data_IF_422858765096
#
_entry.id   IF_422858765096
#
_cell.length_a   1.000
_cell.length_b   1.000
_cell.length_c   1.000
_cell.angle_alpha   90.00
_cell.angle_beta   90.00
_cell.angle_gamma   90.00
#
_symmetry.space_group_name_H-M   'P 1'
#
loop_
_entity.id
_entity.type
_entity.pdbx_description
1 polymer ?
#
# COMPACT_ATOMS: atom_id res chain seq x y z
N UNK A 1 -28.68 8.35 -11.33
CA UNK A 1 -28.94 7.07 -10.37
C UNK A 1 -28.76 6.10 -10.91
N UNK A 2 -29.84 5.49 -11.58
CA UNK A 2 -29.62 3.53 -12.34
C UNK A 2 -27.99 2.99 -12.89
N UNK A 3 -27.06 4.38 -13.43
CA UNK A 3 -26.67 3.73 -14.11
C UNK A 3 -25.21 3.81 -13.60
N UNK A 4 -24.86 4.77 -12.43
CA UNK A 4 -23.73 5.21 -11.46
C UNK A 4 -23.69 4.09 -10.66
N UNK A 5 -24.99 3.74 -9.87
CA UNK A 5 -25.65 2.68 -9.40
C UNK A 5 -25.05 1.03 -10.15
N UNK A 6 -25.64 1.08 -11.40
CA UNK A 6 -25.01 -0.46 -12.33
C UNK A 6 -23.48 -0.54 -11.90
N UNK A 7 -22.46 0.61 -12.06
CA UNK A 7 -21.46 1.21 -11.91
C UNK A 7 -20.75 0.22 -10.82
N UNK A 8 -21.42 1.11 -9.62
CA UNK A 8 -21.06 0.85 -8.41
C UNK A 8 -21.40 -0.86 -7.73
N UNK A 9 -22.10 -0.98 -8.33
CA UNK A 9 -23.08 -2.21 -8.18
C UNK A 9 -22.28 -3.39 -9.04
N UNK A 10 -21.59 -3.34 -9.75
CA UNK A 10 -21.02 -4.14 -10.78
C UNK A 10 -19.55 -4.53 -10.15
N UNK A 11 -19.38 -3.20 -9.72
CA UNK A 11 -17.53 -3.02 -8.91
C UNK A 11 -17.33 -3.71 -7.41
N UNK A 12 -18.84 -3.27 -6.70
CA UNK A 12 -19.21 -3.54 -4.96
C UNK A 12 -19.50 -5.32 -5.77
N UNK A 13 -20.08 -5.96 -6.62
CA UNK A 13 -20.32 -7.43 -6.74
C UNK A 13 -19.32 -8.50 -7.31
N UNK A 14 -18.41 -7.65 -8.07
CA UNK A 14 -16.84 -7.89 -8.25
C UNK A 14 -15.94 -8.06 -6.67
N UNK A 15 -16.28 -7.03 -5.97
CA UNK A 15 -15.50 -7.21 -4.75
C UNK A 15 -16.39 -8.09 -3.74
N UNK A 16 -17.19 -8.38 -4.01
CA UNK A 16 -18.14 -9.49 -3.01
C UNK A 16 -17.52 -10.89 -3.52
N UNK A 17 -17.53 -10.98 -5.16
CA UNK A 17 -16.64 -12.06 -5.41
C UNK A 17 -15.63 -12.46 -5.58
N UNK A 18 -14.24 -11.52 -5.16
CA UNK A 18 -13.04 -11.18 -5.10
C UNK A 18 -13.22 -11.89 -3.30
N UNK A 19 -13.41 -11.34 -2.76
CA UNK A 19 -13.54 -11.39 -1.36
C UNK A 19 -14.03 -12.81 -1.00
N UNK A 20 -14.60 -13.15 -1.12
CA UNK A 20 -15.58 -15.01 -1.43
C UNK A 20 -14.35 -15.89 -1.96
N UNK A 21 -13.49 -15.53 -3.22
CA UNK A 21 -12.77 -16.12 -3.53
C UNK A 21 -10.82 -15.91 -2.50
N UNK A 22 -10.79 -15.03 -1.99
CA UNK A 22 -10.02 -15.08 -1.26
C UNK A 22 -9.94 -15.13 0.26
N UNK A 23 -11.34 -15.68 0.29
CA UNK A 23 -11.62 -16.29 2.11
C UNK A 23 -11.65 -17.84 1.45
N UNK A 24 -11.77 -18.52 0.05
CA UNK A 24 -11.82 -19.88 -0.04
C UNK A 24 -10.33 -20.03 -0.29
N UNK A 25 -9.62 -19.34 -0.96
CA UNK A 25 -8.11 -19.49 -1.24
C UNK A 25 -7.36 -19.16 0.25
N UNK A 26 -8.08 -18.61 0.96
CA UNK A 26 -6.83 -18.96 2.77
C UNK A 26 -7.37 -19.92 3.48
N UNK A 27 -8.51 -20.44 3.33
CA UNK A 27 -8.79 -21.98 3.68
C UNK A 27 -8.23 -22.70 3.07
N UNK A 28 -8.27 -22.81 2.09
CA UNK A 28 -6.84 -23.88 1.31
C UNK A 28 -5.65 -23.70 1.53
N UNK A 29 -5.26 -22.63 2.17
CA UNK A 29 -3.70 -22.04 1.92
C UNK A 29 -3.25 -22.61 3.68
N UNK A 30 -4.78 -22.58 4.37
CA UNK A 30 -4.42 -23.25 5.96
C UNK A 30 -4.18 -24.61 5.76
N UNK A 31 -5.10 -25.42 4.96
CA UNK A 31 -4.84 -26.69 5.05
C UNK A 31 -3.50 -27.28 4.43
N UNK A 32 -3.42 -26.29 3.21
CA UNK A 32 -2.04 -26.90 2.97
C UNK A 32 -1.12 -26.96 3.56
N UNK A 33 -1.07 -25.39 4.46
CA UNK A 33 -0.14 -25.37 5.09
C UNK A 33 -0.11 -25.94 6.47
N UNK A 34 -1.25 -26.94 7.11
CA UNK A 34 -1.21 -27.96 8.10
C UNK A 34 -0.86 -29.32 7.51
N UNK A 35 -0.65 -29.28 6.42
CA UNK A 35 -0.87 -31.04 5.59
C UNK A 35 1.06 -31.26 5.01
N UNK A 36 1.50 -30.00 5.05
CA UNK A 36 2.67 -29.66 4.45
C UNK A 36 3.90 -28.78 4.71
N UNK A 37 5.24 -29.60 5.34
CA UNK A 37 5.83 -29.10 5.86
C UNK A 37 6.78 -27.79 5.39
N UNK A 38 6.91 -26.67 5.94
CA UNK A 38 7.91 -25.57 5.73
C UNK A 38 8.94 -25.72 4.49
N UNK A 39 8.97 -25.32 3.61
CA UNK A 39 9.85 -25.24 2.51
C UNK A 39 9.25 -25.42 0.93
N UNK A 40 9.84 -25.68 -0.08
CA UNK A 40 9.64 -26.05 -1.43
C UNK A 40 8.14 -26.36 -1.81
N UNK A 41 7.98 -27.42 -1.16
CA UNK A 41 6.58 -28.14 -1.44
C UNK A 41 5.59 -27.47 -0.77
N UNK A 42 5.39 -27.16 0.32
CA UNK A 42 4.46 -26.12 0.75
C UNK A 42 4.64 -24.82 -0.18
N UNK A 43 5.28 -24.23 -0.81
CA UNK A 43 5.56 -23.06 -1.96
C UNK A 43 4.44 -23.32 -2.85
N UNK A 44 4.93 -24.63 -3.81
CA UNK A 44 4.20 -25.49 -4.32
C UNK A 44 3.25 -25.25 -4.17
N UNK A 45 2.50 -26.27 -2.80
CA UNK A 45 1.01 -26.02 -3.12
C UNK A 45 0.61 -24.76 -3.15
N UNK A 46 0.86 -23.21 -2.34
CA UNK A 46 0.50 -22.13 -2.03
C UNK A 46 0.79 -21.30 -3.32
N UNK A 47 1.40 -21.91 -4.70
CA UNK A 47 0.92 -20.85 -5.88
C UNK A 47 -0.43 -20.87 -6.30
N UNK A 48 -0.98 -22.10 -6.25
CA UNK A 48 -2.35 -21.58 -6.96
C UNK A 48 -3.51 -20.25 -5.98
N UNK A 49 -3.19 -19.66 -4.86
CA UNK A 49 -3.48 -18.57 -4.11
C UNK A 49 -2.55 -17.44 -4.46
N UNK A 50 -0.93 -17.70 -5.07
CA UNK A 50 -0.12 -16.75 -5.29
C UNK A 50 -0.96 -16.10 -6.77
N UNK A 51 -1.44 -17.09 -7.57
CA UNK A 51 -1.79 -16.79 -8.98
C UNK A 51 -3.11 -15.97 -8.59
N UNK A 52 -3.83 -16.65 -7.80
CA UNK A 52 -5.33 -15.50 -7.91
C UNK A 52 -5.09 -14.35 -7.25
N UNK A 53 -4.24 -14.09 -6.31
CA UNK A 53 -4.21 -12.76 -5.93
C UNK A 53 -3.31 -11.95 -6.81
N UNK A 54 -2.90 -12.00 -7.91
CA UNK A 54 -2.16 -11.72 -8.91
C UNK A 54 -3.03 -11.86 -10.12
N UNK A 55 -4.27 -12.62 -10.51
CA UNK A 55 -5.38 -12.15 -11.50
C UNK A 55 -6.87 -11.29 -10.63
N UNK A 56 -6.91 -11.29 -9.49
CA UNK A 56 -8.08 -10.21 -8.86
C UNK A 56 -7.80 -8.89 -8.93
N UNK A 57 -6.88 -8.38 -8.96
CA UNK A 57 -6.70 -6.51 -9.38
C UNK A 57 -7.11 -6.38 -11.11
N UNK A 58 -7.16 -7.25 -11.70
CA UNK A 58 -7.63 -7.19 -12.91
C UNK A 58 -9.15 -7.17 -13.09
N UNK A 59 -10.15 -8.16 -12.31
CA UNK A 59 -11.38 -7.96 -12.03
C UNK A 59 -11.97 -6.66 -11.62
N UNK A 60 -11.58 -5.54 -10.99
CA UNK A 60 -11.86 -4.05 -10.99
C UNK A 60 -11.43 -2.95 -12.64
N UNK A 61 -12.59 -2.38 -12.17
CA UNK A 61 -12.32 -1.38 -13.06
C UNK A 61 -11.97 -0.24 -13.04
N UNK A 62 -12.64 -0.18 -11.32
CA UNK A 62 -11.79 1.34 -11.30
C UNK A 62 -10.30 1.41 -10.65
N UNK A 63 -9.50 2.08 -11.01
CA UNK A 63 -7.98 2.71 -10.54
C UNK A 63 -8.15 2.51 -8.88
N UNK A 64 -9.19 2.63 -8.21
CA UNK A 64 -8.99 2.56 -6.74
C UNK A 64 -9.00 1.51 -6.49
N UNK A 65 -9.98 0.12 -6.85
CA UNK A 65 -9.61 -1.23 -6.11
C UNK A 65 -8.98 -1.77 -6.45
N UNK A 66 -8.20 -1.27 -7.66
CA UNK A 66 -7.14 -2.01 -9.02
C UNK A 66 -5.71 -2.10 -8.11
N UNK A 67 -5.69 -0.23 -7.61
CA UNK A 67 -4.24 -0.40 -6.46
C UNK A 67 -4.37 -0.58 -5.26
N UNK A 68 -5.51 -0.89 -4.79
CA UNK A 68 -5.53 -1.24 -3.91
C UNK A 68 -6.07 -3.09 -3.02
N UNK A 69 -6.28 -3.65 -4.24
CA UNK A 69 -6.20 -5.08 -4.27
C UNK A 69 -4.68 -5.29 -4.57
N UNK A 70 -4.04 -4.47 -5.65
CA UNK A 70 -2.81 -4.92 -5.79
C UNK A 70 -1.83 -4.50 -4.52
N UNK A 71 -2.02 -3.93 -3.83
CA UNK A 71 -1.18 -3.22 -2.68
C UNK A 71 -1.21 -4.43 -1.52
N UNK A 72 -2.86 -4.90 -1.19
CA UNK A 72 -3.08 -5.73 -0.26
C UNK A 72 -3.07 -7.26 -0.39
N UNK A 73 -3.61 -7.53 -1.61
CA UNK A 73 -2.88 -9.74 -2.48
C UNK A 73 -1.82 -9.10 -3.26
N UNK A 74 -1.13 -8.78 -3.83
CA UNK A 74 -0.22 -9.22 -4.79
C UNK A 74 1.31 -9.03 -3.66
N UNK A 75 1.28 -7.73 -3.21
CA UNK A 75 2.38 -7.24 -2.42
C UNK A 75 2.38 -7.71 -0.69
N UNK A 76 1.07 -7.48 0.21
CA UNK A 76 1.05 -7.69 1.21
C UNK A 76 0.78 -9.48 1.75
N UNK A 77 -0.04 -10.09 1.10
CA UNK A 77 -0.63 -11.35 0.68
C UNK A 77 0.16 -12.24 0.24
N UNK A 78 1.07 -12.10 -0.85
CA UNK A 78 1.74 -13.16 -1.45
C UNK A 78 3.28 -12.95 -0.46
N UNK A 79 3.52 -12.01 0.43
CA UNK A 79 4.55 -12.00 0.85
C UNK A 79 4.64 -12.93 2.01
N UNK A 80 3.23 -12.36 2.84
CA UNK A 80 2.62 -13.12 4.06
C UNK A 80 2.74 -14.53 3.72
N UNK A 81 1.80 -14.96 2.40
CA UNK A 81 1.98 -16.68 1.98
C UNK A 81 3.74 -17.26 1.94
N UNK A 82 4.77 -15.97 1.33
CA UNK A 82 5.80 -16.82 1.00
C UNK A 82 6.59 -16.98 2.44
N UNK A 83 6.44 -15.96 3.86
CA UNK A 83 6.62 -16.29 4.99
C UNK A 83 6.23 -17.90 5.42
N UNK A 84 4.72 -18.02 5.39
CA UNK A 84 3.96 -19.11 5.86
C UNK A 84 4.40 -20.34 5.10
N UNK A 85 5.10 -20.53 3.67
CA UNK A 85 5.50 -21.36 2.69
C UNK A 85 6.66 -21.87 3.56
N UNK A 86 7.30 -20.50 4.52
CA UNK A 86 9.00 -20.55 5.04
C UNK A 86 8.92 -21.00 6.37
N UNK A 87 7.72 -21.43 6.62
CA UNK A 87 6.89 -21.55 8.28
C UNK A 87 7.60 -20.92 9.16
N UNK A 88 7.75 -19.20 8.93
CA UNK A 88 7.64 -18.02 9.72
C UNK A 88 6.48 -17.17 9.48
N UNK A 89 6.69 -16.12 10.35
CA UNK A 89 5.60 -15.13 10.54
C UNK A 89 4.49 -15.03 11.46
N UNK A 90 3.33 -14.65 11.08
CA UNK A 90 1.87 -14.79 12.39
C UNK A 90 1.38 -15.97 12.16
N UNK A 91 1.17 -16.19 10.33
CA UNK A 91 0.34 -17.33 9.95
C UNK A 91 0.81 -18.46 9.76
N UNK A 92 2.05 -18.62 10.41
CA UNK A 92 2.81 -20.04 10.63
C UNK A 92 2.03 -20.58 12.34
N UNK A 93 1.22 -19.85 13.04
CA UNK A 93 0.77 -20.27 14.25
C UNK A 93 -0.09 -21.05 14.02
N UNK A 94 -0.37 -22.66 13.89
CA UNK A 94 -1.43 -23.12 13.92
C UNK A 94 -3.08 -22.91 15.10
N UNK A 95 -2.98 -22.39 16.25
CA UNK A 95 -3.81 -22.04 17.01
C UNK A 95 -4.72 -20.51 16.31
N UNK A 96 -4.52 -20.26 15.18
CA UNK A 96 -4.94 -19.46 14.58
C UNK A 96 -6.44 -19.38 14.23
N UNK A 97 -7.23 -18.72 14.75
CA UNK A 97 -8.73 -18.96 14.25
C UNK A 97 -8.48 -18.72 12.60
N UNK A 98 -9.57 -19.67 11.42
CA UNK A 98 -9.65 -19.01 10.39
C UNK A 98 -10.14 -17.11 9.75
N UNK A 99 -10.72 -16.90 10.26
CA UNK A 99 -11.03 -15.73 10.08
C UNK A 99 -9.60 -14.82 10.59
N UNK A 100 -9.03 -14.60 11.50
CA UNK A 100 -7.87 -14.05 12.02
C UNK A 100 -7.07 -14.60 10.88
N UNK A 101 -6.70 -15.82 10.41
CA UNK A 101 -5.33 -16.15 9.39
C UNK A 101 -5.90 -15.50 8.11
N UNK A 102 -7.32 -15.58 8.05
CA UNK A 102 -7.79 -14.96 6.28
C UNK A 102 -7.50 -13.16 6.18
N UNK A 103 -7.85 -12.87 7.24
CA UNK A 103 -7.55 -11.44 7.48
C UNK A 103 -6.56 -11.21 7.65
N UNK A 104 -5.51 -11.70 8.45
CA UNK A 104 -4.45 -11.36 8.65
C UNK A 104 -3.59 -11.59 7.25
N UNK A 105 -3.77 -12.70 6.50
CA UNK A 105 -3.41 -12.82 5.34
C UNK A 105 -3.52 -11.61 4.07
N UNK A 106 -4.89 -11.42 4.16
CA UNK A 106 -5.37 -10.32 2.62
C UNK A 106 -5.40 -8.90 3.61
N UNK A 107 -5.62 -8.64 4.56
CA UNK A 107 -5.69 -7.35 5.25
C UNK A 107 -4.18 -6.58 5.47
N UNK A 108 -4.18 -5.35 6.24
CA UNK A 108 -2.84 -4.66 6.84
C UNK A 108 -3.27 -4.98 7.99
N UNK A 109 -3.45 -6.16 8.57
CA UNK A 109 -3.60 -6.23 10.59
C UNK A 109 -2.37 -7.07 11.37
N UNK A 110 -2.53 -6.77 12.14
CA UNK A 110 -1.24 -7.44 13.02
C UNK A 110 -2.26 -8.07 13.80
N UNK A 111 -1.65 -9.73 14.20
CA UNK A 111 -2.12 -10.21 15.80
C UNK A 111 -1.54 -9.91 16.21
N UNK A 112 -2.43 -9.13 17.64
CA UNK A 112 -1.89 -8.44 18.83
C UNK A 112 -1.02 -9.78 19.47
N UNK A 113 0.38 -9.87 19.35
CA UNK A 113 0.93 -10.88 20.64
C UNK A 113 0.61 -9.73 21.53
N UNK A 114 0.45 -9.95 22.96
CA UNK A 114 0.44 -8.90 24.44
C UNK A 114 2.28 -8.22 24.64
N UNK A 115 1.81 -7.22 24.39
CA UNK A 115 3.78 -6.73 24.88
C UNK A 115 3.74 -6.91 26.09
N UNK A 116 5.30 -7.65 26.07
CA UNK A 116 6.31 -7.26 27.29
C UNK A 116 6.02 -6.00 27.83
N UNK A 117 5.17 -6.00 29.44
CA UNK A 117 4.50 -4.93 29.90
C UNK A 117 5.54 -2.89 30.18
N UNK A 118 6.74 -3.05 29.10
CA UNK A 118 7.33 -1.91 29.35
C UNK A 118 7.77 -1.15 28.21
N UNK A 119 7.10 -1.28 27.09
CA UNK A 119 7.29 -0.01 26.21
C UNK A 119 5.90 0.28 25.57
N UNK A 120 6.01 1.46 25.49
CA UNK A 120 5.40 2.87 25.27
C UNK A 120 3.36 2.96 25.14
N UNK A 121 3.06 3.70 26.01
CA UNK A 121 1.60 4.45 25.80
C UNK A 121 1.95 5.19 24.38
N UNK A 122 1.46 4.44 23.48
CA UNK A 122 0.73 4.56 22.01
C UNK A 122 -0.79 4.83 22.50
N UNK A 123 -1.38 6.00 22.50
CA UNK A 123 -2.31 6.25 22.59
C UNK A 123 -3.19 5.37 21.84
N UNK A 124 -4.03 4.61 21.71
CA UNK A 124 -5.23 4.57 20.51
C UNK A 124 -5.60 5.46 20.09
N UNK A 125 -5.27 5.79 18.88
CA UNK A 125 -5.88 6.79 17.63
C UNK A 125 -7.60 6.38 18.28
N UNK A 126 -8.47 7.17 18.99
CA UNK A 126 -9.47 6.77 19.30
C UNK A 126 -10.61 6.95 18.09
N UNK A 127 -11.48 5.90 17.97
CA UNK A 127 -12.25 5.95 16.71
C UNK A 127 -12.60 7.45 16.19
N UNK A 128 -12.82 8.59 16.35
CA UNK A 128 -12.31 9.72 16.25
C UNK A 128 -11.62 10.08 15.24
N UNK A 129 -10.37 9.95 16.03
CA UNK A 129 -9.37 10.47 14.73
C UNK A 129 -9.10 9.54 13.28
N UNK A 130 -9.51 8.54 13.22
CA UNK A 130 -10.08 7.34 11.80
C UNK A 130 -11.25 8.27 10.93
N UNK A 131 -12.24 8.36 11.69
CA UNK A 131 -13.27 9.32 10.92
C UNK A 131 -12.88 10.85 10.77
N UNK A 132 -12.23 11.44 11.61
CA UNK A 132 -11.65 12.79 11.26
C UNK A 132 -10.64 12.56 9.79
N UNK A 133 -9.73 11.36 9.23
CA UNK A 133 -9.18 11.41 8.13
C UNK A 133 -9.81 11.09 7.63
N UNK A 134 -10.80 10.62 7.44
CA UNK A 134 -12.41 10.21 6.42
C UNK A 134 -12.86 11.29 6.07
N UNK A 135 -13.04 12.05 6.90
CA UNK A 135 -13.80 13.71 6.40
C UNK A 135 -13.00 14.17 5.80
N UNK A 136 -11.86 14.34 6.09
CA UNK A 136 -11.09 15.11 5.70
C UNK A 136 -10.48 14.70 4.33
N UNK A 137 -10.26 13.59 4.32
CA UNK A 137 -9.80 12.88 2.78
C UNK A 137 -11.00 13.24 2.12
N UNK A 138 -11.83 12.79 2.45
CA UNK A 138 -13.05 12.52 1.67
C UNK A 138 -14.14 14.17 1.02
N UNK A 139 -13.59 15.21 2.14
CA UNK A 139 -13.32 16.69 0.92
C UNK A 139 -12.30 16.48 0.04
N UNK A 140 -11.31 16.45 0.57
CA UNK A 140 -9.95 17.24 -0.17
C UNK A 140 -10.00 16.64 -1.10
N UNK A 141 -10.15 15.01 -1.62
CA UNK A 141 -9.85 14.71 -2.68
C UNK A 141 -10.41 14.53 -3.77
N UNK A 142 -11.83 15.35 -3.78
CA UNK A 142 -12.82 15.96 -4.71
C UNK A 142 -12.05 17.01 -5.09
N UNK A 143 -12.06 18.02 -4.48
CA UNK A 143 -11.13 19.41 -4.87
C UNK A 143 -10.15 19.43 -5.44
N UNK A 144 -9.20 18.03 -5.16
CA UNK A 144 -7.94 17.78 -5.92
C UNK A 144 -8.33 17.31 -7.53
N UNK A 145 -9.48 16.54 -7.68
CA UNK A 145 -10.16 15.99 -8.71
C UNK A 145 -10.54 16.93 -9.59
N UNK A 146 -11.27 18.26 -9.24
CA UNK A 146 -11.59 19.24 -9.78
C UNK A 146 -10.51 20.03 -10.32
N UNK A 147 -9.72 20.25 -9.66
CA UNK A 147 -8.40 21.00 -9.98
C UNK A 147 -7.51 20.18 -10.85
N UNK A 148 -7.53 18.94 -11.32
CA UNK A 148 -7.01 18.61 -12.88
C UNK A 148 -7.46 18.71 -13.83
N UNK A 149 -9.31 19.37 -13.77
CA UNK A 149 -9.60 20.14 -14.92
C UNK A 149 -8.63 21.44 -15.26
N UNK A 150 -7.84 21.96 -14.59
CA UNK A 150 -6.53 23.03 -14.95
C UNK A 150 -5.51 22.53 -14.98
N UNK A 151 -4.98 21.36 -14.82
CA UNK A 151 -3.76 20.97 -15.23
C UNK A 151 -3.31 21.85 -16.36
N UNK A 152 -3.51 22.34 -17.97
CA UNK A 152 -2.90 22.67 -18.70
C UNK A 152 -1.91 24.01 -18.33
N UNK A 153 -2.83 24.59 -17.12
CA UNK A 153 -2.49 26.02 -16.50
C UNK A 153 -1.82 25.55 -15.49
N UNK A 154 -1.99 24.58 -15.13
CA UNK A 154 -0.52 23.93 -13.90
C UNK A 154 1.42 24.23 -14.29
N UNK A 155 1.68 25.23 -13.29
CA UNK A 155 3.43 24.90 -13.83
C UNK A 155 3.28 23.16 -13.26
N UNK A 156 4.76 22.52 -13.74
CA UNK A 156 4.76 21.50 -13.48
C UNK A 156 5.17 21.12 -12.32
N UNK A 157 5.68 21.66 -11.10
CA UNK A 157 5.56 21.63 -9.95
C UNK A 157 4.46 21.65 -8.98
N UNK A 158 3.53 22.58 -9.48
CA UNK A 158 2.11 22.88 -9.21
C UNK A 158 1.69 21.40 -9.19
N UNK A 159 1.35 20.92 -10.52
CA UNK A 159 0.66 19.62 -10.73
C UNK A 159 1.69 18.05 -10.13
N UNK A 160 3.13 17.98 -10.14
CA UNK A 160 3.73 17.52 -9.22
C UNK A 160 3.33 17.39 -7.32
N UNK A 161 2.68 18.54 -7.08
CA UNK A 161 2.49 18.43 -5.43
C UNK A 161 0.96 17.91 -5.60
N UNK A 162 0.38 18.01 -6.44
CA UNK A 162 -1.19 17.76 -6.59
C UNK A 162 -1.37 16.20 -6.42
N UNK A 163 -0.72 15.71 -7.42
CA UNK A 163 -0.54 14.23 -7.34
C UNK A 163 0.02 13.51 -6.12
N UNK A 164 0.92 14.08 -5.89
CA UNK A 164 1.45 14.00 -4.46
C UNK A 164 0.54 13.90 -2.79
N UNK A 165 -0.09 15.34 -3.25
CA UNK A 165 -1.58 15.10 -2.56
C UNK A 165 -2.44 14.26 -2.12
N UNK A 166 -2.69 14.31 -3.97
CA UNK A 166 -3.79 12.92 -4.64
C UNK A 166 -3.44 11.50 -3.69
N UNK A 167 -2.17 11.08 -3.68
CA UNK A 167 -1.96 9.78 -3.18
C UNK A 167 -1.82 9.88 -1.69
N UNK A 168 -1.35 10.81 -1.29
CA UNK A 168 -1.64 10.72 0.12
C UNK A 168 -2.46 10.83 0.99
N UNK A 169 -3.49 11.78 0.54
CA UNK A 169 -5.33 11.52 1.04
C UNK A 169 -5.90 9.97 0.47
N UNK A 170 -5.58 9.66 -0.80
CA UNK A 170 -6.51 8.52 -1.17
C UNK A 170 -5.57 7.15 -0.32
N UNK A 171 -4.48 6.79 -0.18
CA UNK A 171 -3.65 6.28 0.82
C UNK A 171 -4.40 6.50 2.13
N UNK A 172 -4.46 7.73 2.98
CA UNK A 172 -4.98 7.97 4.29
C UNK A 172 -6.60 7.38 4.21
N UNK A 173 -7.69 7.96 3.19
CA UNK A 173 -8.84 7.39 3.26
C UNK A 173 -8.56 5.67 3.10
N UNK A 174 -7.98 5.29 2.79
CA UNK A 174 -8.22 3.74 2.04
C UNK A 174 -8.13 2.96 3.75
N UNK A 175 -6.66 3.70 3.91
CA UNK A 175 -6.23 2.98 5.37
C UNK A 175 -7.40 3.11 6.66
N UNK A 176 -7.55 4.46 6.84
CA UNK A 176 -8.64 4.97 7.24
C UNK A 176 -10.14 3.90 7.59
N UNK A 177 -10.47 3.67 6.19
CA UNK A 177 -11.47 2.98 6.16
C UNK A 177 -11.68 1.10 6.88
N UNK A 178 -10.69 0.82 6.12
CA UNK A 178 -9.90 -0.40 6.46
C UNK A 178 -9.80 -0.50 8.18
N UNK A 179 -9.17 0.33 8.65
CA UNK A 179 -8.92 0.22 10.16
C UNK A 179 -10.46 0.53 10.91
N UNK A 180 -11.26 1.03 10.22
CA UNK A 180 -12.81 1.47 11.05
C UNK A 180 -13.25 -0.05 11.08
N UNK A 181 -13.25 -0.68 9.58
CA UNK A 181 -13.75 -1.98 9.28
C UNK A 181 -13.32 -2.94 9.76
N UNK A 182 -12.22 -3.29 10.39
CA UNK A 182 -11.19 -4.11 11.02
C UNK A 182 -11.48 -3.97 12.59
N UNK A 183 -11.47 -2.86 12.93
CA UNK A 183 -11.86 -2.52 14.50
C UNK A 183 -12.66 -2.60 14.81
N UNK A 184 -14.19 -2.25 14.26
CA UNK A 184 -15.39 -2.92 14.52
C UNK A 184 -16.07 -3.75 14.16
N UNK A 185 -15.75 -5.05 12.93
CA UNK A 185 -16.05 -6.12 12.32
C UNK A 185 -15.42 -6.93 13.50
N UNK A 186 -14.03 -7.05 13.30
CA UNK A 186 -12.92 -8.25 13.84
C UNK A 186 -12.01 -7.80 15.45
N UNK A 187 -12.25 -6.87 16.01
CA UNK A 187 -11.74 -6.48 17.09
C UNK A 187 -10.24 -6.75 16.87
N UNK A 188 -9.95 -6.45 15.65
CA UNK A 188 -8.50 -6.49 15.71
C UNK A 188 -7.30 -5.53 15.17
N UNK A 189 -6.03 -4.63 15.25
CA UNK A 189 -5.36 -3.54 15.34
C UNK A 189 -4.92 -3.40 13.62
N UNK A 190 -5.20 -2.38 13.19
CA UNK A 190 -4.22 -2.09 12.23
C UNK A 190 -2.97 -1.76 12.44
N UNK A 191 -1.58 -2.24 11.31
CA UNK A 191 -0.32 -1.80 11.95
C UNK A 191 -0.16 -0.45 11.90
N UNK A 192 0.50 0.29 12.84
CA UNK A 192 0.76 1.55 12.23
C UNK A 192 1.55 1.94 10.98
N UNK A 193 0.93 2.74 10.44
CA UNK A 193 1.52 3.28 8.61
C UNK A 193 2.69 4.33 8.37
N UNK A 194 2.75 5.36 9.64
CA UNK A 194 3.59 6.41 10.06
C UNK A 194 3.62 6.79 11.27
N UNK A 195 4.73 6.95 11.23
CA UNK A 195 5.59 7.35 12.56
C UNK A 195 6.37 8.57 12.28
N UNK A 196 5.78 10.36 12.68
CA UNK A 196 6.19 11.52 12.41
C UNK A 196 7.08 11.47 11.08
N UNK A 197 7.20 11.68 9.99
CA UNK A 197 8.21 11.04 9.21
C UNK A 197 9.05 12.63 8.94
N UNK A 198 8.33 13.78 9.26
CA UNK A 198 8.99 14.70 9.52
C UNK A 198 9.95 15.17 9.92
N UNK A 199 10.19 13.70 11.43
CA UNK A 199 11.03 13.83 12.06
C UNK A 199 12.56 13.04 11.71
N UNK A 200 12.39 12.86 10.35
CA UNK A 200 13.70 11.15 10.12
C UNK A 200 15.05 12.65 9.96
N UNK A 201 15.72 11.90 10.75
CA UNK A 201 17.09 12.66 10.56
C UNK A 201 17.83 11.68 9.61
N UNK A 202 18.41 10.65 9.02
CA UNK A 202 18.50 9.85 7.77
C UNK A 202 17.27 8.79 6.91
N UNK A 203 18.14 8.47 6.37
CA UNK A 203 17.26 7.55 5.19
C UNK A 203 17.05 6.47 5.63
N UNK A 204 17.84 5.90 6.61
CA UNK A 204 17.29 4.16 7.27
C UNK A 204 16.09 4.61 8.52
N UNK A 205 16.34 5.95 9.14
CA UNK A 205 15.50 6.74 9.89
C UNK A 205 13.93 6.38 9.21
N UNK A 206 13.65 7.16 8.19
CA UNK A 206 12.50 7.47 7.26
C UNK A 206 11.84 6.57 6.66
N UNK A 207 12.58 5.61 6.12
CA UNK A 207 12.28 4.29 5.53
C UNK A 207 12.01 3.12 6.48
N UNK A 208 12.63 2.77 7.24
CA UNK A 208 12.91 2.07 8.56
C UNK A 208 12.20 1.69 9.49
N UNK A 209 11.81 3.19 9.70
CA UNK A 209 10.56 3.70 11.12
C UNK A 209 9.56 4.32 11.13
N UNK A 210 9.25 5.14 9.91
CA UNK A 210 9.04 6.23 10.00
C UNK A 210 7.61 6.44 9.03
N UNK A 211 8.23 5.95 7.79
CA UNK A 211 7.12 6.13 6.31
C UNK A 211 6.94 4.60 5.90
N UNK A 212 5.36 4.45 5.64
CA UNK A 212 4.73 3.15 5.22
C UNK A 212 5.56 2.03 6.26
N UNK A 213 4.93 1.91 7.39
CA UNK A 213 5.68 0.86 8.29
C UNK A 213 4.88 -0.61 7.86
N UNK A 214 4.11 -0.56 7.14
CA UNK A 214 3.68 -2.20 6.40
C UNK A 214 4.80 -2.79 5.73
N UNK A 215 5.60 -1.74 4.73
CA UNK A 215 6.88 -2.28 3.72
C UNK A 215 7.30 -2.28 4.53
N UNK A 216 8.37 -1.70 5.40
CA UNK A 216 9.26 -2.42 5.52
C UNK A 216 8.82 -3.75 6.91
N UNK A 217 7.81 -3.57 7.58
CA UNK A 217 7.13 -4.62 8.41
C UNK A 217 7.06 -6.23 7.72
N UNK A 218 6.71 -5.79 6.55
CA UNK A 218 7.06 -7.28 5.46
C UNK A 218 8.02 -8.03 4.93
N UNK A 219 8.78 -6.18 4.38
CA UNK A 219 10.17 -6.90 4.01
C UNK A 219 11.25 -7.04 4.59
N UNK A 220 11.21 -6.94 5.90
CA UNK A 220 12.13 -7.10 6.71
C UNK A 220 12.25 -8.66 7.06
N UNK A 221 11.17 -9.42 7.32
CA UNK A 221 11.71 -11.24 7.60
C UNK A 221 11.20 -11.60 6.24
N UNK A 222 10.91 -11.73 4.97
CA UNK A 222 10.69 -11.55 3.83
C UNK A 222 11.62 -11.52 2.88
N UNK A 223 12.76 -10.41 2.88
CA UNK A 223 13.33 -10.19 2.08
C UNK A 223 14.90 -9.88 2.55
N UNK A 224 14.95 -8.81 3.59
CA UNK A 224 16.19 -8.22 4.55
C UNK A 224 16.70 -9.34 5.22
N UNK A 225 16.11 -10.13 6.07
CA UNK A 225 16.81 -10.79 7.17
C UNK A 225 17.19 -12.10 6.51
N UNK A 226 16.67 -12.86 5.28
CA UNK A 226 17.57 -13.72 5.20
C UNK A 226 18.49 -13.42 3.76
N UNK A 227 18.54 -12.28 3.04
CA UNK A 227 19.64 -11.67 2.13
C UNK A 227 20.62 -11.60 3.37
N UNK A 228 20.08 -10.76 3.66
CA UNK A 228 21.19 -10.36 4.98
C UNK A 228 22.39 -11.71 5.94
N UNK A 229 21.67 -12.46 6.07
CA UNK A 229 22.34 -13.81 6.64
C UNK A 229 22.71 -14.09 5.74
N UNK A 230 22.39 -14.08 4.31
CA UNK A 230 23.68 -15.07 3.38
C UNK A 230 25.21 -13.95 2.85
N UNK A 231 24.10 -12.73 2.63
CA UNK A 231 25.36 -11.75 1.67
C UNK A 231 25.48 -10.47 2.29
N UNK A 232 24.82 -10.18 3.98
CA UNK A 232 25.45 -9.40 4.84
C UNK A 232 24.47 -8.04 4.62
N UNK A 233 24.58 -6.77 5.37
CA UNK A 233 24.39 -5.89 5.65
C UNK A 233 23.80 -5.04 4.37
N UNK A 234 24.35 -4.73 3.69
CA UNK A 234 24.73 -4.53 2.30
C UNK A 234 23.34 -4.74 1.11
N UNK A 235 23.58 -5.98 1.19
CA UNK A 235 23.02 -6.59 0.12
C UNK A 235 21.34 -6.90 0.95
N UNK A 236 21.22 -7.30 1.84
CA UNK A 236 19.66 -7.09 2.20
C UNK A 236 19.18 -5.77 2.75
N UNK A 237 20.23 -4.63 2.39
CA UNK A 237 19.45 -3.28 2.05
C UNK A 237 19.09 -3.26 0.47
N UNK A 238 20.03 -3.37 -0.35
CA UNK A 238 20.05 -3.52 -1.63
C UNK A 238 18.85 -4.04 -2.15
N UNK A 239 18.82 -5.49 -1.48
CA UNK A 239 17.73 -6.11 -2.88
C UNK A 239 16.27 -5.99 -1.90
N UNK A 240 16.42 -5.59 -0.21
CA UNK A 240 14.71 -5.03 -0.08
C UNK A 240 14.23 -3.70 -1.03
N UNK A 241 15.31 -2.67 -1.01
CA UNK A 241 14.75 -1.55 -1.84
C UNK A 241 14.44 -1.89 -3.55
N UNK A 242 15.43 -3.22 -4.01
CA UNK A 242 14.88 -3.15 -5.89
C UNK A 242 13.28 -4.04 -5.63
N UNK A 243 13.29 -5.21 -4.16
CA UNK A 243 11.64 -5.81 -4.31
C UNK A 243 10.70 -4.41 -4.15
N UNK A 244 11.19 -3.70 -3.55
CA UNK A 244 10.36 -2.29 -3.18
C UNK A 244 9.96 -1.31 -4.45
N UNK A 245 11.08 -1.80 -4.94
CA UNK A 245 10.45 -1.17 -6.64
C UNK A 245 9.84 -1.73 -7.14
N UNK A 246 10.38 -2.86 -7.47
CA UNK A 246 9.87 -3.43 -8.26
C UNK A 246 8.15 -3.64 -8.13
N UNK A 247 7.60 -3.74 -6.80
CA UNK A 247 6.51 -4.14 -6.45
C UNK A 247 5.48 -2.98 -6.84
N UNK A 248 6.10 -1.53 -6.98
CA UNK A 248 5.71 -0.58 -7.15
C UNK A 248 5.68 -0.40 -8.75
N UNK A 249 6.19 -0.64 -9.41
CA UNK A 249 5.84 -0.82 -10.71
C UNK A 249 4.79 -1.32 -10.77
N UNK A 250 4.67 -3.08 -10.33
CA UNK A 250 3.72 -3.94 -10.27
C UNK A 250 2.55 -3.15 -9.89
N UNK A 251 2.27 -2.45 -8.91
CA UNK A 251 1.15 -1.66 -8.27
C UNK A 251 0.65 -0.60 -9.46
N UNK A 252 1.55 0.30 -10.28
CA UNK A 252 1.56 1.26 -11.16
C UNK A 252 1.04 0.77 -12.28
N UNK A 253 1.63 -0.15 -12.83
CA UNK A 253 1.13 -1.43 -13.55
C UNK A 253 -0.72 -1.53 -13.75
N UNK A 254 -1.09 -1.96 -12.40
CA UNK A 254 -2.71 -2.35 -12.39
C UNK A 254 -3.24 -0.76 -11.90
N UNK A 255 -3.15 0.25 -11.95
CA UNK A 255 -3.37 1.34 -11.40
C UNK A 255 -3.28 2.32 -13.13
N UNK A 256 -2.12 2.03 -13.73
CA UNK A 256 -2.08 2.96 -14.91
C UNK A 256 -2.01 1.82 -16.09
N UNK A 257 -2.26 0.87 -16.15
CA UNK A 257 -2.61 0.09 -17.67
C UNK A 257 -1.17 0.25 -18.36
N UNK A 258 -0.06 0.98 -18.29
CA UNK A 258 0.78 1.33 -18.57
C UNK A 258 2.22 0.09 -18.26
N UNK A 259 2.89 -0.41 -19.24
CA UNK A 259 3.98 -0.88 -18.82
C UNK A 259 4.99 -0.48 -18.12
N UNK A 260 6.03 -1.02 -16.73
CA UNK A 260 6.49 -0.50 -16.11
C UNK A 260 8.12 0.15 -16.49
N UNK A 261 8.06 1.63 -16.41
CA UNK A 261 9.21 2.55 -17.26
C UNK A 261 10.31 2.21 -16.14
N UNK A 262 10.66 1.56 -14.91
CA UNK A 262 11.34 1.23 -14.25
C UNK A 262 12.36 2.78 -13.65
N UNK A 263 11.47 3.87 -13.52
CA UNK A 263 11.63 4.91 -13.04
C UNK A 263 11.43 5.39 -11.80
N UNK A 264 10.71 4.34 -11.19
CA UNK A 264 9.74 3.97 -9.55
C UNK A 264 10.80 2.85 -9.14
N UNK A 265 11.30 1.91 -10.02
CA UNK A 265 12.26 1.17 -9.31
C UNK A 265 13.61 2.01 -9.67
N UNK A 266 13.89 2.73 -10.00
CA UNK A 266 14.99 3.40 -9.95
C UNK A 266 15.53 4.46 -8.65
N UNK A 267 14.01 4.90 -8.63
CA UNK A 267 13.99 5.69 -7.36
C UNK A 267 14.04 4.77 -5.85
N UNK A 268 13.55 3.79 -6.03
CA UNK A 268 14.15 3.07 -4.87
C UNK A 268 15.32 2.42 -4.54
N UNK A 269 15.76 2.11 -5.82
CA UNK A 269 17.41 1.12 -5.95
C UNK A 269 18.48 2.94 -5.63
N UNK A 270 18.36 3.55 -5.75
CA UNK A 270 19.17 5.10 -5.53
C UNK A 270 18.79 5.21 -4.37
N UNK A 271 17.39 5.28 -3.15
CA UNK A 271 17.53 5.17 -1.93
C UNK A 271 17.97 4.11 -1.25
N UNK A 272 18.06 2.79 -1.62
CA UNK A 272 18.53 1.97 -1.48
C UNK A 272 20.28 2.33 -1.55
N UNK A 273 21.15 2.52 -2.97
CA UNK A 273 22.30 2.84 -2.57
C UNK A 273 22.81 3.75 -1.20
N UNK A 274 21.91 4.88 -0.89
CA UNK A 274 22.52 6.24 -0.52
C UNK A 274 21.86 5.53 1.26
N UNK A 275 21.11 4.97 1.65
CA UNK A 275 21.23 4.09 2.43
C UNK A 275 21.99 3.28 2.88
N UNK A 276 22.48 2.38 2.51
CA UNK A 276 23.86 1.39 2.66
C UNK A 276 24.97 2.04 2.67
N UNK A 277 25.22 3.43 1.82
CA UNK A 277 26.20 4.15 2.02
C UNK A 277 26.03 5.22 3.41
N UNK A 278 25.29 5.59 3.87
CA UNK A 278 24.77 6.31 5.11
C UNK A 278 24.86 5.49 6.11
N UNK A 279 24.83 4.18 6.13
CA UNK A 279 24.80 2.95 6.80
C UNK A 279 26.37 2.67 7.12
N UNK A 280 27.60 3.09 6.06
CA UNK A 280 28.55 2.66 5.95
C UNK A 280 29.18 3.32 6.64
N UNK A 281 29.17 4.75 5.85
CA UNK A 281 29.49 6.63 6.50
C UNK A 281 28.81 6.18 8.64
N UNK A 282 27.95 6.02 8.85
CA UNK A 282 27.96 6.15 9.93
C UNK A 282 28.41 4.44 11.19
N UNK A 283 29.38 3.52 10.38
CA UNK A 283 30.15 2.73 10.92
C UNK A 283 31.84 3.28 11.35
N UNK A 284 32.21 4.04 10.47
CA UNK A 284 33.28 4.72 10.57
C UNK A 284 33.96 5.77 11.61
N UNK A 285 34.17 5.51 12.49
CA UNK A 285 34.73 5.81 13.76
C UNK A 285 35.58 7.41 13.62
N UNK A 286 35.12 8.03 14.08
CA UNK A 286 35.39 9.59 14.26
C UNK A 286 35.59 10.34 13.42
N UNK A 287 34.23 9.86 12.37
CA UNK A 287 33.52 10.83 11.22
C UNK A 287 33.01 11.63 11.54
N UNK A 288 32.79 13.04 11.16
CA UNK A 288 31.91 13.95 11.28
C UNK A 288 30.32 13.31 10.84
N UNK A 289 29.76 13.55 11.58
CA UNK A 289 28.05 13.11 11.20
C UNK A 289 27.30 14.71 11.88
N UNK A 290 25.95 15.09 10.75
CA UNK A 290 25.45 16.09 10.63
C UNK A 290 24.63 15.99 12.01
N UNK A 291 24.59 17.30 12.66
CA UNK A 291 23.30 16.90 14.06
C UNK A 291 22.12 17.21 13.40
N UNK A 292 21.17 16.95 14.37
CA UNK A 292 20.34 15.85 14.19
C UNK A 292 19.14 17.64 13.23
N UNK A 293 19.31 18.75 13.74
CA UNK A 293 19.06 19.86 13.36
C UNK A 293 18.85 20.07 11.92
N UNK A 294 20.13 20.04 11.41
CA UNK A 294 20.90 19.95 9.54
C UNK A 294 20.18 18.41 9.16
N UNK A 295 20.19 17.42 9.94
CA UNK A 295 20.12 15.91 9.13
C UNK A 295 18.81 15.72 8.92
N UNK A 296 18.02 16.19 9.66
CA UNK A 296 16.25 16.41 9.10
C UNK A 296 16.09 17.16 7.96
N UNK A 297 16.25 18.32 7.71
CA UNK A 297 16.29 18.45 6.85
C UNK A 297 17.16 18.89 5.40
N UNK A 298 18.28 17.82 5.59
CA UNK A 298 18.77 17.25 4.55
C UNK A 298 18.37 16.01 3.76
N UNK A 299 17.57 15.05 4.75
CA UNK A 299 17.01 14.07 4.62
C UNK A 299 15.54 14.48 3.89
N UNK A 300 15.15 15.17 4.28
CA UNK A 300 13.59 15.25 3.50
C UNK A 300 13.70 16.18 2.46
N UNK A 301 14.96 16.84 2.48
CA UNK A 301 14.90 17.87 0.98
C UNK A 301 15.32 16.51 -0.16
N UNK A 302 16.55 15.42 0.45
CA UNK A 302 16.38 14.57 -0.51
C UNK A 302 15.45 14.04 -1.05
N UNK A 303 14.67 13.29 -0.10
CA UNK A 303 13.36 12.34 -0.15
C UNK A 303 12.61 13.02 -1.45
N UNK A 304 12.22 14.17 -0.82
CA UNK A 304 11.51 14.92 -1.55
C UNK A 304 11.70 15.22 -2.84
N UNK A 305 12.76 15.91 -3.17
CA UNK A 305 13.65 15.99 -4.56
C UNK A 305 13.60 14.65 -5.80
N UNK A 306 13.95 13.77 -4.64
CA UNK A 306 14.27 12.55 -5.25
C UNK A 306 13.27 11.70 -5.78
N UNK A 307 11.59 12.22 -5.16
CA UNK A 307 10.73 11.80 -4.73
C UNK A 307 9.97 13.03 -5.98
N UNK A 308 9.95 14.01 -6.22
CA UNK A 308 9.51 14.96 -7.55
C UNK A 308 10.28 14.63 -8.62
N UNK A 309 11.63 13.79 -8.55
CA UNK A 309 12.50 13.60 -10.01
C UNK A 309 11.81 12.57 -10.27
N UNK A 310 11.39 11.02 -9.68
CA UNK A 310 11.52 9.82 -10.08
C UNK A 310 10.27 9.14 -10.07
N UNK A 311 9.55 9.62 -8.95
CA UNK A 311 8.69 8.71 -8.55
C UNK A 311 7.33 9.40 -9.02
N UNK A 312 6.83 11.10 -8.74
CA UNK A 312 5.72 11.34 -8.96
C UNK A 312 5.61 11.50 -10.83
N UNK A 313 6.69 11.68 -11.44
CA UNK A 313 6.84 11.90 -13.24
C UNK A 313 6.39 10.87 -13.44
N UNK A 314 6.61 9.62 -12.67
CA UNK A 314 6.51 8.14 -13.48
C UNK A 314 5.00 8.32 -13.55
N UNK A 315 3.76 8.73 -12.47
CA UNK A 315 2.91 8.43 -12.92
C UNK A 315 2.02 9.71 -13.51
N UNK A 316 2.71 10.93 -13.84
CA UNK A 316 2.39 11.81 -14.55
C UNK A 316 2.48 11.29 -16.16
N UNK A 317 3.37 10.79 -16.47
CA UNK A 317 3.63 10.02 -17.58
C UNK A 317 2.88 8.70 -17.98
N UNK A 318 2.36 8.37 -16.61
CA UNK A 318 1.39 7.26 -16.83
C UNK A 318 0.07 7.84 -17.21
N UNK A 319 -0.58 8.56 -17.00
CA UNK A 319 -1.76 9.30 -17.00
C UNK A 319 -2.47 9.10 -15.79
N UNK A 320 -2.04 9.16 -14.60
CA UNK A 320 -3.25 9.07 -13.70
C UNK A 320 -4.25 9.28 -13.67
N UNK A 321 -3.98 10.95 -13.77
CA UNK A 321 -5.21 11.99 -13.25
C UNK A 321 -6.28 12.09 -14.39
N UNK A 322 -5.90 11.43 -15.58
CA UNK A 322 -6.58 11.06 -17.18
C UNK A 322 -7.40 9.99 -16.51
N UNK A 323 -7.24 8.71 -16.43
CA UNK A 323 -7.72 7.76 -16.28
C UNK A 323 -8.90 7.96 -14.88
N UNK A 324 -8.51 9.53 -13.79
CA UNK A 324 -9.53 9.36 -12.70
C UNK A 324 -10.09 10.21 -12.87
N UNK A 325 -10.05 11.03 -14.17
CA UNK A 325 -11.11 12.01 -14.23
C UNK A 325 -11.75 11.43 -15.07
N UNK A 326 -11.71 10.20 -16.15
CA UNK A 326 -12.35 9.77 -16.95
C UNK A 326 -13.43 9.15 -16.22
N UNK A 327 -12.95 8.17 -14.85
CA UNK A 327 -13.85 7.10 -14.00
C UNK A 327 -14.82 8.24 -13.24
N UNK A 328 -14.36 9.39 -13.16
CA UNK A 328 -15.42 10.49 -12.69
C UNK A 328 -16.21 11.31 -13.37
N UNK A 329 -15.77 11.35 -14.29
CA UNK A 329 -16.79 11.76 -15.50
C UNK A 329 -17.99 10.88 -15.94
N UNK A 330 -17.39 9.38 -15.95
CA UNK A 330 -18.32 8.08 -16.43
C UNK A 330 -19.30 8.49 -15.55
N UNK A 331 -18.84 8.52 -14.04
CA UNK A 331 -19.96 8.24 -12.92
C UNK A 331 -20.95 9.57 -13.24
N UNK A 332 -20.60 10.65 -13.36
CA UNK A 332 -21.79 11.85 -13.71
C UNK A 332 -22.43 11.82 -14.64
N UNK A 333 -21.74 11.44 -15.43
CA UNK A 333 -22.67 11.34 -17.14
C UNK A 333 -23.62 10.13 -16.77
N UNK A 334 -23.57 8.93 -16.03
CA UNK A 334 -24.32 8.26 -15.51
C UNK A 334 -25.50 8.39 -14.42
N UNK A 335 -24.70 9.60 -13.71
CA UNK A 335 -25.39 10.44 -12.87
C UNK A 335 -26.96 11.22 -13.13
N UNK A 336 -26.58 12.05 -14.29
CA UNK A 336 -27.08 12.99 -15.21
C UNK A 336 -27.76 11.85 -16.37
N UNK A 337 -27.97 10.89 -16.57
CA UNK A 337 -28.34 9.99 -17.57
C UNK A 337 -29.89 9.34 -16.56
N UNK A 338 -29.54 9.32 -15.39
CA UNK A 338 -30.56 8.80 -14.18
C UNK A 338 -31.53 9.39 -13.95
N UNK A 339 -30.60 10.88 -13.79
CA UNK A 339 -31.89 12.11 -13.33
C UNK A 339 -32.81 11.97 -14.17
N UNK A 340 -32.12 12.54 -15.43
CA UNK A 340 -33.39 12.50 -16.64
C UNK A 340 -34.24 11.64 -16.40
N UNK A 341 -33.72 10.54 -17.00
CA UNK A 341 -34.78 9.25 -16.92
C UNK A 341 -35.67 9.00 -15.76
N UNK A 342 -35.34 9.48 -14.25
CA UNK A 342 -36.72 9.84 -13.47
C UNK A 342 -37.50 11.21 -13.80
N UNK A 343 -36.95 11.87 -14.37
CA UNK A 343 -37.68 13.54 -14.32
C UNK A 343 -38.23 12.98 -15.76
N UNK A 344 -38.01 12.62 -16.42
CA UNK A 344 -39.31 11.86 -17.63
C UNK A 344 -40.05 11.02 -17.21
N UNK A 345 -39.91 9.99 -16.03
CA UNK A 345 -40.87 9.11 -16.18
C UNK A 345 -42.21 9.75 -14.97
N UNK A 346 -41.49 11.02 -14.27
CA UNK A 346 -42.74 11.27 -13.45
C UNK A 346 -43.64 12.35 -14.23
N UNK A 347 -43.25 12.50 -15.68
CA UNK A 347 -44.18 13.22 -16.29
C UNK A 347 -45.25 13.09 -17.11
N UNK A 348 -45.86 11.58 -17.18
CA UNK A 348 -46.45 10.72 -17.57
C UNK A 348 -47.86 10.96 -16.84
#
# INVERSE_FOLDING_TARGET
MAGAAAFMDGELGTLVKASAAVWAAMAYARMAAADIRPGSGRLLALLPVVVLFYGIPFAFSSTTFRGSSAFFLCWLGTFKLLLLAAGRGPLADPSLPLLHFACSAALPVKLRQPPPKSKLKQDPPSAPAAAYKILVSGAVIPLIIYGYQFKDSMSHWQLLAMYAAHIYFSLELLLAAVRILIHGALGMEMEPQVDRPYLASSLRDFWGRRWNLMVPAILRPSVYNPVRACFGDAAGVMVSFLVSGLMHEVIFYYIMWRPPSGDVTGFFVLHGVCTAAEAWWGRQAGWWRPPRALAVPLTLAFVGGTGFWLFFPAMINGGLDELVMQECQGLLVLMEQAGRRLAGAGAK
#
